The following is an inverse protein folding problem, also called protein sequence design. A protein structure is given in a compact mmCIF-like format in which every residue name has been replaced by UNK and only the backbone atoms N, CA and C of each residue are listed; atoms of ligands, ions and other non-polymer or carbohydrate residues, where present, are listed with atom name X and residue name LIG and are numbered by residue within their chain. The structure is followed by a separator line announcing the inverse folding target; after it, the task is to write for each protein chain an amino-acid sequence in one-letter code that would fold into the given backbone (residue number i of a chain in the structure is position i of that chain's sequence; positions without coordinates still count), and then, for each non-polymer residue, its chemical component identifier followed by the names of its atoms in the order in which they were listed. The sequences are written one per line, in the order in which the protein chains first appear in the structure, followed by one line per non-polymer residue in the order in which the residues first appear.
data_IF_741671194271
#
_entry.id   IF_741671194271
#
_cell.length_a   1.000
_cell.length_b   1.000
_cell.length_c   1.000
_cell.angle_alpha   90.00
_cell.angle_beta   90.00
_cell.angle_gamma   90.00
#
_symmetry.space_group_name_H-M   'P 1'
#
loop_
_entity.id
_entity.type
_entity.pdbx_description
1 polymer ?
#
# COMPACT_ATOMS: atom_id res chain seq x y z
N UNK A 1 -18.07 -1.13 11.26
CA UNK A 1 -17.22 -1.96 10.68
C UNK A 1 -15.33 -1.01 11.28
N UNK A 2 -14.95 -1.53 12.33
CA UNK A 2 -13.67 -1.24 12.48
C UNK A 2 -12.98 -1.20 11.85
N UNK A 3 -11.98 -0.26 11.35
CA UNK A 3 -11.00 0.22 10.92
C UNK A 3 -9.81 0.27 11.59
N UNK A 4 -8.57 -0.36 10.96
CA UNK A 4 -7.29 -0.06 11.67
C UNK A 4 -6.26 0.34 10.66
N UNK A 5 -6.16 1.52 11.52
CA UNK A 5 -4.54 2.79 11.03
C UNK A 5 -3.47 1.94 10.19
N UNK A 6 -2.71 2.32 9.69
CA UNK A 6 -1.48 1.86 9.45
C UNK A 6 -0.38 3.62 9.68
N UNK A 7 0.73 2.69 10.27
CA UNK A 7 2.03 3.39 11.16
C UNK A 7 3.14 3.58 10.67
N UNK A 8 4.26 3.93 10.95
CA UNK A 8 5.60 3.60 10.75
C UNK A 8 6.20 3.62 12.16
N UNK A 9 6.77 2.86 12.64
CA UNK A 9 7.51 2.78 14.09
C UNK A 9 9.39 2.46 13.52
N UNK A 10 10.67 3.22 13.64
CA UNK A 10 11.88 2.88 13.74
C UNK A 10 11.88 2.41 12.65
N UNK A 11 11.67 2.69 11.22
CA UNK A 11 11.07 1.82 10.43
C UNK A 11 10.80 0.92 9.66
N UNK A 12 9.80 0.73 10.35
CA UNK A 12 9.12 -0.99 10.18
C UNK A 12 7.44 -0.37 10.20
N UNK A 13 6.92 -1.03 8.92
CA UNK A 13 5.14 -1.14 8.84
C UNK A 13 4.61 -1.63 9.78
N UNK A 14 3.29 -1.10 10.33
CA UNK A 14 3.15 -1.72 11.09
C UNK A 14 1.15 -1.40 10.76
N UNK A 15 0.34 -2.62 10.99
CA UNK A 15 -1.07 -2.34 10.81
C UNK A 15 -1.59 -2.55 12.23
N UNK A 16 -2.55 -1.63 12.45
CA UNK A 16 -3.12 -1.40 13.71
C UNK A 16 -4.14 -3.36 13.33
N UNK A 17 -4.38 -4.10 14.89
CA UNK A 17 -5.31 -5.55 14.93
C UNK A 17 -5.96 -5.52 16.42
N UNK A 18 -6.62 -6.17 16.06
CA UNK A 18 -7.62 -6.68 17.25
C UNK A 18 -7.02 -6.98 17.92
N UNK A 19 -5.35 -7.62 18.04
CA UNK A 19 -5.11 -7.96 19.50
C UNK A 19 -3.60 -7.38 19.70
N UNK A 20 -3.58 -6.25 18.73
CA UNK A 20 -2.47 -5.65 18.64
C UNK A 20 -1.67 -5.17 17.27
N UNK A 21 -1.00 -4.22 17.38
CA UNK A 21 -0.19 -3.86 15.92
C UNK A 21 0.19 -5.23 15.28
N UNK A 22 -0.04 -4.97 13.71
CA UNK A 22 0.72 -6.22 13.26
C UNK A 22 1.63 -5.67 12.15
N UNK A 23 3.33 -6.39 12.60
CA UNK A 23 4.13 -6.25 11.73
C UNK A 23 4.21 -6.29 10.66
N UNK A 24 4.43 -5.67 9.34
CA UNK A 24 4.32 -5.86 7.93
C UNK A 24 5.69 -6.20 7.51
N UNK A 25 6.71 -5.15 8.27
CA UNK A 25 8.25 -5.44 7.50
C UNK A 25 8.54 -4.07 7.50
N UNK A 26 10.27 -3.49 7.47
CA UNK A 26 10.79 -2.77 6.99
C UNK A 26 10.17 -1.52 5.74
N UNK A 27 9.78 -0.42 6.36
CA UNK A 27 9.80 0.75 5.33
C UNK A 27 10.45 0.79 4.24
N UNK A 28 11.82 0.44 3.47
CA UNK A 28 12.44 0.65 2.82
C UNK A 28 11.99 -0.59 1.87
N UNK A 29 12.04 -1.69 2.14
CA UNK A 29 11.46 -2.77 0.92
C UNK A 29 9.94 -2.67 0.63
N UNK A 30 9.28 -2.06 1.66
CA UNK A 30 8.05 -1.39 0.53
C UNK A 30 8.02 -0.29 0.31
N UNK A 31 8.94 0.45 0.61
CA UNK A 31 9.18 1.84 -0.52
C UNK A 31 10.28 0.88 -2.16
N UNK A 32 10.96 0.41 -1.99
CA UNK A 32 11.59 -0.46 -3.29
C UNK A 32 10.49 -1.38 -3.94
N UNK A 33 9.70 -1.96 -3.43
CA UNK A 33 8.63 -2.54 -3.94
C UNK A 33 7.60 -1.52 -4.32
N UNK A 34 7.01 -0.63 -4.42
CA UNK A 34 6.56 0.43 -4.96
C UNK A 34 6.99 1.37 -5.91
N UNK A 35 8.38 1.08 -5.90
CA UNK A 35 9.17 1.64 -6.85
C UNK A 35 9.82 3.13 -6.69
N UNK A 36 10.07 3.58 -5.53
CA UNK A 36 9.87 4.47 -4.66
C UNK A 36 9.62 5.49 -4.07
N UNK A 37 9.71 6.38 -3.07
CA UNK A 37 9.34 7.19 -1.81
C UNK A 37 8.40 7.91 -2.35
N UNK A 38 8.55 8.31 -3.76
CA UNK A 38 7.27 8.52 -4.39
C UNK A 38 6.87 8.15 -5.83
N UNK A 39 5.29 8.08 -5.89
CA UNK A 39 4.36 7.44 -7.04
C UNK A 39 3.95 8.83 -7.96
N UNK A 40 4.14 8.83 -9.81
CA UNK A 40 3.42 9.15 -10.29
C UNK A 40 2.29 8.76 -10.88
N UNK A 41 1.55 9.42 -10.60
CA UNK A 41 0.17 9.21 -11.73
C UNK A 41 0.16 9.42 -13.18
N UNK A 42 -0.02 7.72 -13.57
CA UNK A 42 -0.08 8.69 -15.47
C UNK A 42 -1.06 7.61 -15.60
N UNK A 43 -1.60 8.05 -16.68
CA UNK A 43 -3.01 7.68 -17.72
C UNK A 43 -2.36 7.45 -19.10
N UNK A 44 -2.70 5.91 -19.63
CA UNK A 44 -2.66 5.51 -21.30
C UNK A 44 -3.37 6.53 -21.88
N UNK A 45 -2.62 6.90 -22.78
CA UNK A 45 -3.96 7.37 -24.07
C UNK A 45 -4.89 6.68 -24.73
N UNK A 46 -5.01 5.17 -24.27
CA UNK A 46 -5.65 4.49 -24.40
C UNK A 46 -7.04 4.48 -23.35
N UNK A 47 -7.21 4.75 -22.25
CA UNK A 47 -7.31 4.98 -21.08
C UNK A 47 -8.25 6.33 -21.75
N UNK A 48 -7.67 7.33 -21.58
CA UNK A 48 -8.06 8.48 -22.18
C UNK A 48 -9.00 8.85 -23.46
N UNK A 49 -8.81 8.27 -23.87
CA UNK A 49 -9.32 7.82 -25.43
C UNK A 49 -10.56 7.34 -25.34
N UNK A 50 -10.77 6.06 -24.25
CA UNK A 50 -11.70 5.33 -23.99
C UNK A 50 -13.01 6.16 -23.03
N UNK A 51 -12.19 7.02 -21.97
CA UNK A 51 -12.99 7.99 -21.31
C UNK A 51 -12.77 9.50 -21.35
N UNK A 52 -13.43 10.23 -22.02
CA UNK A 52 -13.07 11.41 -22.47
C UNK A 52 -13.44 12.37 -21.07
N UNK A 53 -14.50 11.54 -20.51
CA UNK A 53 -15.31 12.46 -19.62
C UNK A 53 -14.47 12.22 -18.25
N UNK A 54 -13.29 11.26 -18.45
CA UNK A 54 -11.89 11.29 -16.86
C UNK A 54 -11.81 12.37 -17.01
N UNK A 55 -11.57 13.09 -15.37
CA UNK A 55 -10.72 14.63 -15.33
C UNK A 55 -9.08 13.95 -15.04
N UNK A 56 -8.14 14.38 -15.34
CA UNK A 56 -6.67 13.76 -16.06
C UNK A 56 -5.66 15.05 -15.49
N UNK A 57 -6.67 15.48 -14.50
CA UNK A 57 -5.61 16.92 -14.40
C UNK A 57 -4.84 16.58 -13.01
N UNK A 58 -4.99 15.35 -12.64
CA UNK A 58 -3.96 15.34 -11.48
C UNK A 58 -2.87 13.84 -12.54
N UNK A 59 -3.15 13.90 -13.52
CA UNK A 59 -1.62 13.08 -14.31
C UNK A 59 -0.16 13.92 -14.19
N UNK A 60 0.52 12.96 -13.85
CA UNK A 60 2.15 13.79 -13.22
C UNK A 60 1.66 14.41 -12.10
N UNK A 61 1.09 14.39 -10.96
CA UNK A 61 1.17 14.70 -9.75
C UNK A 61 1.62 13.53 -9.17
N UNK A 62 2.80 13.83 -8.32
CA UNK A 62 3.64 13.32 -7.63
C UNK A 62 3.26 12.91 -6.08
N UNK A 63 2.35 11.46 -5.47
CA UNK A 63 2.54 11.49 -4.20
C UNK A 63 3.54 11.20 -3.46
N UNK A 64 3.13 11.41 -2.39
CA UNK A 64 4.13 10.92 -1.15
C UNK A 64 3.80 9.65 -0.66
N UNK A 65 4.27 8.28 -0.72
CA UNK A 65 3.89 6.81 -0.75
C UNK A 65 4.06 6.88 1.04
N UNK A 66 4.86 7.53 1.98
CA UNK A 66 4.53 6.96 3.02
C UNK A 66 3.58 7.78 3.90
N UNK A 67 3.31 9.03 3.30
CA UNK A 67 2.13 10.11 3.55
C UNK A 67 0.15 9.10 3.14
N UNK A 68 0.71 8.27 2.20
CA UNK A 68 -0.40 7.51 1.11
C UNK A 68 -0.84 6.46 2.69
N UNK A 69 0.56 6.03 3.08
CA UNK A 69 0.20 4.59 3.65
C UNK A 69 -0.33 5.10 5.38
N UNK A 70 0.39 6.58 5.56
CA UNK A 70 -0.27 6.91 7.20
C UNK A 70 -1.77 7.08 6.87
N UNK A 71 -2.55 7.44 5.66
CA UNK A 71 -4.01 7.51 5.70
C UNK A 71 -4.23 5.88 5.46
N UNK A 72 -4.01 5.20 5.09
CA UNK A 72 -4.44 3.71 4.29
C UNK A 72 -4.96 3.05 5.66
N UNK A 73 -6.33 2.64 5.70
CA UNK A 73 -7.11 1.73 7.27
C UNK A 73 -7.85 0.56 6.92
N UNK A 74 -7.31 -0.45 7.19
CA UNK A 74 -8.07 -1.94 6.73
C UNK A 74 -8.91 -2.46 8.06
N UNK A 75 -10.08 -2.98 6.98
CA UNK A 75 -10.78 -3.61 7.41
C UNK A 75 -10.09 -4.95 8.67
N UNK A 76 -11.03 -5.40 9.09
CA UNK A 76 -10.78 -6.72 10.32
C UNK A 76 -10.65 -7.37 9.35
N UNK A 77 -11.40 -8.26 8.78
CA UNK A 77 -10.97 -9.30 8.12
C UNK A 77 -10.08 -9.34 6.49
N UNK A 78 -9.47 -8.23 6.50
CA UNK A 78 -7.99 -8.24 5.99
C UNK A 78 -7.07 -8.19 6.70
N UNK A 79 -7.52 -7.61 8.25
CA UNK A 79 -6.08 -7.39 9.37
C UNK A 79 -5.77 -8.99 9.30
N UNK A 80 -6.98 -10.06 9.44
CA UNK A 80 -6.84 -10.86 9.98
C UNK A 80 -5.90 -12.00 8.72
N UNK A 81 -6.34 -11.44 7.67
CA UNK A 81 -5.50 -12.25 6.41
C UNK A 81 -4.27 -11.85 6.29
N UNK A 82 -4.09 -10.72 6.86
CA UNK A 82 -2.32 -10.49 6.91
C UNK A 82 -1.89 -11.17 7.72
N UNK A 83 -2.52 -11.51 8.63
CA UNK A 83 -2.04 -11.72 10.31
C UNK A 83 -1.57 -13.87 9.72
N UNK A 84 -2.97 -14.27 9.19
CA UNK A 84 -2.56 -15.51 9.00
C UNK A 84 -1.42 -15.66 7.73
N UNK A 85 -0.40 -14.79 7.12
CA UNK A 85 0.76 -14.97 6.56
C UNK A 85 2.01 -14.46 7.39
N UNK A 86 3.12 -15.12 7.15
CA UNK A 86 4.38 -15.15 7.85
C UNK A 86 4.55 -13.89 7.76
N UNK A 87 5.53 -13.31 8.56
CA UNK A 87 6.46 -11.98 8.19
C UNK A 87 7.39 -11.92 7.81
N UNK A 88 8.17 -13.17 7.08
CA UNK A 88 9.69 -13.70 6.85
C UNK A 88 9.50 -13.61 5.88
N UNK A 89 10.58 -13.37 5.14
CA UNK A 89 10.65 -13.06 3.88
C UNK A 89 11.47 -14.48 3.91
N UNK A 90 11.09 -15.03 2.50
CA UNK A 90 11.45 -16.62 2.11
C UNK A 90 12.98 -16.28 1.39
N UNK A 91 14.01 -17.17 1.27
CA UNK A 91 15.15 -16.96 1.31
C UNK A 91 15.23 -16.88 -0.29
N UNK A 92 14.62 -17.19 -0.78
CA UNK A 92 13.92 -16.91 -2.63
C UNK A 92 13.37 -15.64 -3.08
N UNK A 93 12.39 -15.00 -2.47
CA UNK A 93 11.74 -14.31 -2.65
C UNK A 93 12.18 -12.30 -1.90
N UNK A 94 11.65 -11.48 -2.68
CA UNK A 94 11.91 -9.85 -2.51
C UNK A 94 11.20 -9.80 -1.12
N UNK A 95 10.05 -10.37 -1.12
CA UNK A 95 8.81 -9.77 0.19
C UNK A 95 8.80 -10.78 0.88
N UNK A 96 8.18 -10.49 2.32
CA UNK A 96 7.04 -11.58 2.46
C UNK A 96 5.60 -11.95 2.27
N UNK A 97 4.84 -13.03 2.31
CA UNK A 97 3.56 -13.02 1.63
C UNK A 97 2.88 -11.90 2.92
N UNK A 98 2.86 -11.10 3.66
CA UNK A 98 2.30 -10.77 4.24
C UNK A 98 2.80 -8.96 3.63
N UNK A 99 3.90 -8.66 3.47
CA UNK A 99 4.52 -7.33 3.31
C UNK A 99 3.83 -7.22 1.73
N UNK A 100 3.98 -8.62 0.60
CA UNK A 100 3.05 -8.83 -0.87
C UNK A 100 2.00 -7.97 -0.61
N UNK A 101 0.67 -8.93 -0.35
CA UNK A 101 -0.23 -8.30 0.02
C UNK A 101 -0.59 -7.21 0.50
N UNK A 102 0.30 -6.10 2.10
CA UNK A 102 0.22 -4.95 1.94
C UNK A 102 0.56 -4.32 1.19
N UNK A 103 1.59 -4.14 0.04
CA UNK A 103 2.42 -3.58 -1.09
C UNK A 103 1.22 -3.57 -2.58
N UNK A 104 0.37 -4.58 -2.68
CA UNK A 104 -0.51 -4.95 -3.07
C UNK A 104 -1.71 -3.95 -2.73
N UNK A 105 -2.36 -4.19 -1.96
CA UNK A 105 -3.34 -3.09 -1.83
C UNK A 105 -2.90 -1.38 -1.72
N UNK A 106 -1.59 -1.44 -1.32
CA UNK A 106 -1.00 -0.05 -1.44
C UNK A 106 -1.10 0.23 -2.85
N UNK A 107 -0.24 -0.12 -3.65
CA UNK A 107 -0.37 0.09 -5.21
C UNK A 107 -2.16 0.24 -6.05
N UNK A 108 -2.66 -0.53 -5.47
CA UNK A 108 -4.17 -0.45 -5.66
C UNK A 108 -4.70 0.95 -5.50
N UNK A 109 -4.65 1.12 -3.69
CA UNK A 109 -4.70 2.37 -3.47
C UNK A 109 -3.72 3.71 -4.29
N UNK A 110 -2.65 3.68 -4.76
CA UNK A 110 -1.80 4.59 -5.46
C UNK A 110 -2.43 5.04 -6.80
N UNK A 111 -2.99 3.43 -7.41
CA UNK A 111 -3.36 3.60 -9.09
C UNK A 111 -5.34 4.49 -9.19
N UNK A 112 -5.58 3.96 -8.18
CA UNK A 112 -7.42 4.01 -8.17
C UNK A 112 -8.07 5.49 -7.03
N UNK A 113 -6.82 5.90 -5.87
CA UNK A 113 -6.94 6.64 -5.11
C UNK A 113 -7.47 5.99 -3.91
N UNK A 114 -7.76 6.58 -2.44
CA UNK A 114 -8.43 6.20 -1.37
C UNK A 114 -9.95 6.37 -1.58
N UNK A 115 -10.63 5.32 -1.43
CA UNK A 115 -12.28 5.50 -1.92
C UNK A 115 -12.90 6.20 0.04
#
# INVERSE_FOLDING_TARGET
MTRYETHVEEGTVYVGGPDGPLEIGPLDAVLDAVGGPSWTISYSLAERERHPEMDTSDAGLTVDVVDMMHTMTFGERFVETMAAHPVETPENDELSPRMGLFVGKLLDNLENGVD
#
